data_IF_892625771810
#
_entry.id   IF_892625771810
#
_cell.length_a   1.000
_cell.length_b   1.000
_cell.length_c   1.000
_cell.angle_alpha   90.00
_cell.angle_beta   90.00
_cell.angle_gamma   90.00
#
_symmetry.space_group_name_H-M   'P 1'
#
loop_
_entity.id
_entity.type
_entity.pdbx_description
1 polymer ?
#
# COMPACT_ATOMS: atom_id res chain seq x y z
N UNK A 1 5.76 1.44 -17.95
CA UNK A 1 6.10 1.88 -16.91
C UNK A 1 5.22 3.18 -17.13
N UNK A 2 4.32 3.79 -15.85
CA UNK A 2 3.80 5.16 -15.72
C UNK A 2 4.60 5.82 -14.89
N UNK A 3 4.70 7.29 -14.81
CA UNK A 3 5.30 8.05 -13.88
C UNK A 3 4.20 8.99 -13.34
N UNK A 4 3.38 9.56 -12.24
CA UNK A 4 2.68 10.28 -11.82
C UNK A 4 3.65 11.33 -11.33
N UNK A 5 3.09 12.50 -11.05
CA UNK A 5 3.35 13.75 -10.21
C UNK A 5 2.87 14.48 -9.09
N UNK A 6 3.48 14.44 -7.92
CA UNK A 6 2.03 15.42 -7.11
C UNK A 6 2.65 16.36 -6.32
N UNK A 7 2.33 17.51 -6.26
CA UNK A 7 2.51 18.40 -5.32
C UNK A 7 1.84 19.02 -4.17
N UNK A 8 0.94 18.03 -4.05
CA UNK A 8 0.12 18.99 -2.48
C UNK A 8 -0.23 17.22 -2.09
N UNK A 9 -0.92 17.15 -1.24
CA UNK A 9 -1.94 15.85 -0.66
C UNK A 9 -3.00 15.46 -1.42
N UNK A 10 -3.85 16.44 -2.27
CA UNK A 10 -4.95 16.55 -3.14
C UNK A 10 -4.30 15.66 -4.24
N UNK A 11 -3.23 16.51 -4.84
CA UNK A 11 -2.65 15.89 -6.06
C UNK A 11 -2.12 13.92 -5.91
N UNK A 12 -1.78 14.04 -4.58
CA UNK A 12 -1.64 12.33 -4.39
C UNK A 12 -2.63 11.61 -3.88
N UNK A 13 -3.95 11.85 -3.84
CA UNK A 13 -4.79 11.41 -3.25
C UNK A 13 -5.58 11.26 -5.26
N UNK A 14 -5.58 12.04 -5.54
CA UNK A 14 -5.55 11.96 -7.21
C UNK A 14 -4.65 10.93 -7.78
N UNK A 15 -3.79 10.99 -7.70
CA UNK A 15 -2.98 9.69 -8.49
C UNK A 15 -2.98 8.31 -7.66
N UNK A 16 -3.68 7.98 -6.13
CA UNK A 16 -4.09 6.95 -5.26
C UNK A 16 -5.51 6.50 -6.54
N UNK A 17 -6.37 7.41 -6.34
CA UNK A 17 -7.73 7.45 -7.18
C UNK A 17 -7.01 6.40 -8.92
N UNK A 18 -6.23 6.75 -9.37
CA UNK A 18 -6.01 6.05 -10.57
C UNK A 18 -5.21 4.79 -10.48
N UNK A 19 -4.30 4.90 -9.38
CA UNK A 19 -3.56 3.47 -8.92
C UNK A 19 -4.99 2.29 -8.67
N UNK A 20 -5.74 2.92 -7.71
CA UNK A 20 -6.88 2.27 -7.18
C UNK A 20 -7.84 1.95 -8.07
N UNK A 21 -7.91 1.98 -9.69
CA UNK A 21 -8.70 2.00 -10.84
C UNK A 21 -7.93 0.12 -11.17
N UNK A 22 -6.65 0.36 -11.17
CA UNK A 22 -5.66 -1.08 -11.24
C UNK A 22 -6.22 -1.99 -10.16
N UNK A 23 -6.40 -1.84 -8.75
CA UNK A 23 -6.59 -2.80 -7.78
C UNK A 23 -7.86 -2.67 -7.40
N UNK A 24 -8.77 -2.89 -8.49
CA UNK A 24 -10.55 -2.73 -7.74
C UNK A 24 -10.73 -3.95 -7.51
N UNK A 25 -10.26 -4.93 -8.22
CA UNK A 25 -10.61 -6.75 -8.43
C UNK A 25 -9.47 -7.02 -7.15
N UNK A 26 -8.98 -6.96 -6.46
CA UNK A 26 -8.19 -6.94 -5.47
C UNK A 26 -6.94 -7.32 -5.91
N UNK A 27 -5.80 -8.11 -5.29
CA UNK A 27 -4.62 -8.50 -6.03
C UNK A 27 -3.15 -8.37 -4.68
N UNK A 28 -2.82 -7.49 -4.95
CA UNK A 28 -0.90 -6.86 -4.57
C UNK A 28 -0.37 -5.98 -4.97
N UNK A 29 -0.55 -4.90 -4.03
CA UNK A 29 -0.35 -3.82 -4.54
C UNK A 29 1.73 -3.32 -3.20
N UNK A 30 2.62 -3.52 -3.88
CA UNK A 30 3.95 -3.69 -3.00
C UNK A 30 4.38 -2.11 -3.08
N UNK A 31 4.63 -1.35 -2.36
CA UNK A 31 5.15 0.07 -2.28
C UNK A 31 6.70 0.24 -1.56
N UNK A 32 7.19 0.93 -2.56
CA UNK A 32 8.68 1.19 -2.39
C UNK A 32 9.07 1.93 -2.50
N UNK A 33 9.35 2.81 -0.64
CA UNK A 33 9.69 4.44 -0.30
C UNK A 33 10.34 4.31 0.88
N UNK A 34 11.26 5.19 1.46
CA UNK A 34 11.76 5.80 2.15
C UNK A 34 10.67 6.07 3.41
N UNK A 35 11.24 6.38 4.27
CA UNK A 35 10.57 7.22 5.49
C UNK A 35 10.07 8.25 5.01
N UNK A 36 9.18 9.13 5.13
CA UNK A 36 8.36 10.35 5.42
C UNK A 36 8.11 10.74 3.93
N UNK A 37 7.52 9.33 2.98
CA UNK A 37 7.80 9.55 1.65
C UNK A 37 6.09 9.70 1.09
N UNK A 38 4.94 9.89 2.24
CA UNK A 38 3.88 10.22 2.07
C UNK A 38 2.78 9.38 1.91
N UNK A 39 3.27 7.83 2.24
CA UNK A 39 2.70 6.68 2.16
C UNK A 39 1.27 6.46 2.91
N UNK A 40 1.23 7.21 3.91
CA UNK A 40 -0.26 7.04 4.83
C UNK A 40 -1.13 8.09 4.07
N UNK A 41 -0.58 8.93 3.36
CA UNK A 41 -1.65 9.77 2.64
C UNK A 41 -2.04 9.42 0.99
N UNK A 42 -1.23 7.93 0.59
CA UNK A 42 -1.20 7.70 -0.79
C UNK A 42 -2.63 5.94 -0.13
N UNK A 43 -2.11 5.80 0.59
CA UNK A 43 -3.18 4.64 1.23
C UNK A 43 -4.44 5.20 1.66
N UNK A 44 -4.31 6.30 2.08
CA UNK A 44 -5.85 7.02 2.46
C UNK A 44 -6.39 7.36 1.26
N UNK A 45 -5.64 7.83 0.25
CA UNK A 45 -6.57 8.17 -1.53
C UNK A 45 -6.82 6.42 -1.57
N UNK A 46 -6.27 5.63 -1.76
CA UNK A 46 -6.42 4.03 -2.38
C UNK A 46 -7.59 3.75 -1.07
N UNK A 47 -8.29 3.83 0.52
CA UNK A 47 -9.18 3.51 0.95
C UNK A 47 -10.03 4.35 0.51
N UNK A 48 -9.86 5.79 0.39
CA UNK A 48 -11.16 6.81 -0.06
C UNK A 48 -11.48 6.10 -1.27
N UNK A 49 -11.11 5.83 -2.55
CA UNK A 49 -11.08 5.55 -3.74
C UNK A 49 -12.23 3.68 -4.03
N UNK A 50 -11.35 2.83 -2.83
CA UNK A 50 -11.93 1.60 -3.22
C UNK A 50 -12.88 1.18 -1.55
N UNK A 51 -12.59 2.19 -0.63
CA UNK A 51 -13.62 1.37 0.66
C UNK A 51 -13.51 2.82 1.56
N UNK A 52 -14.30 3.93 1.30
CA UNK A 52 -14.93 4.82 1.71
C UNK A 52 -15.22 5.25 3.13
N UNK A 53 -16.10 3.71 3.50
CA UNK A 53 -16.61 3.12 4.50
C UNK A 53 -15.56 3.04 5.79
N UNK A 54 -13.75 2.95 5.64
CA UNK A 54 -13.47 2.70 6.37
C UNK A 54 -11.90 3.87 6.39
N UNK A 55 -12.59 4.42 5.75
CA UNK A 55 -11.67 5.96 5.39
C UNK A 55 -11.00 6.84 7.08
N UNK A 56 -11.77 6.35 7.90
CA UNK A 56 -11.85 7.34 9.40
C UNK A 56 -10.71 6.25 10.41
N UNK A 57 -10.69 5.51 9.51
CA UNK A 57 -9.58 3.88 10.16
C UNK A 57 -8.35 4.13 9.64
N UNK A 58 -8.06 4.85 8.39
CA UNK A 58 -6.69 4.68 8.00
C UNK A 58 -5.55 5.43 8.64
N UNK A 59 -4.35 4.42 9.13
CA UNK A 59 -3.66 5.23 10.08
C UNK A 59 -2.38 4.27 9.66
N UNK A 60 -1.22 4.42 9.69
CA UNK A 60 -0.06 3.50 9.73
C UNK A 60 0.32 2.60 10.57
N UNK A 61 0.22 1.84 9.88
CA UNK A 61 0.35 -0.30 10.26
C UNK A 61 1.47 -0.50 10.98
N UNK A 62 2.61 0.79 11.83
CA UNK A 62 3.94 0.83 12.31
C UNK A 62 4.20 -0.57 13.23
N UNK A 63 3.05 -0.06 14.44
CA UNK A 63 2.68 -0.95 15.65
C UNK A 63 1.99 -2.38 15.66
N UNK A 64 1.53 -1.98 14.58
CA UNK A 64 -0.11 -3.18 14.51
C UNK A 64 0.53 -4.24 13.43
N UNK A 65 1.65 -3.74 12.66
CA UNK A 65 1.73 -4.65 11.44
C UNK A 65 1.06 -4.57 10.67
N UNK A 66 -0.32 -5.04 10.87
CA UNK A 66 -1.38 -4.99 10.02
C UNK A 66 -2.37 -4.22 10.15
N UNK A 67 -2.70 -3.70 9.56
CA UNK A 67 -3.84 -2.81 9.70
C UNK A 67 -4.98 -3.42 8.79
N UNK A 68 -6.48 -3.93 8.94
CA UNK A 68 -7.78 -4.30 7.96
C UNK A 68 -8.71 -3.52 7.98
N UNK A 69 -8.85 -3.15 6.60
CA UNK A 69 -9.97 -2.41 6.07
C UNK A 69 -10.98 -3.45 5.49
N UNK A 70 -11.93 -3.73 6.30
CA UNK A 70 -13.18 -4.70 5.94
C UNK A 70 -14.06 -3.57 5.54
N UNK A 71 -14.26 -3.64 3.81
CA UNK A 71 -14.98 -3.01 3.36
C UNK A 71 -16.53 -3.97 2.64
N UNK A 72 -17.12 -3.30 2.27
CA UNK A 72 -18.40 -3.50 1.17
C UNK A 72 -17.86 -3.96 0.05
N UNK A 73 -17.24 -3.56 -0.42
CA UNK A 73 -17.18 -4.10 -2.11
C UNK A 73 -15.61 -4.89 -1.77
N UNK A 74 -14.33 -4.45 -1.01
CA UNK A 74 -13.39 -4.95 -0.94
C UNK A 74 -12.89 -4.65 -0.12
N UNK A 75 -11.88 -6.19 0.37
CA UNK A 75 -11.01 -5.75 1.45
C UNK A 75 -9.70 -5.18 1.50
N UNK A 76 -9.29 -4.40 2.35
CA UNK A 76 -7.64 -4.18 2.24
C UNK A 76 -7.11 -4.64 2.83
N UNK A 77 -6.17 -5.09 3.13
CA UNK A 77 -4.78 -5.78 4.18
C UNK A 77 -3.63 -4.63 4.07
N UNK A 78 -3.70 -3.80 4.79
CA UNK A 78 -2.13 -3.00 4.89
C UNK A 78 -0.80 -3.36 5.67
N UNK A 79 0.09 -3.72 5.33
CA UNK A 79 0.98 -4.34 5.96
C UNK A 79 2.27 -3.51 5.78
N UNK A 80 3.07 -3.53 7.16
CA UNK A 80 4.55 -2.61 7.65
C UNK A 80 4.98 -3.91 7.70
N UNK A 81 6.05 -4.24 6.68
CA UNK A 81 7.06 -5.28 7.21
C UNK A 81 8.12 -4.84 7.89
N UNK A 82 8.74 -3.45 8.08
CA UNK A 82 10.07 -2.89 8.64
C UNK A 82 10.20 -3.91 10.33
N UNK A 83 9.23 -4.03 10.94
CA UNK A 83 9.38 -4.62 12.06
C UNK A 83 9.78 -6.34 11.82
N UNK A 84 9.83 -6.48 11.00
CA UNK A 84 9.95 -8.23 10.99
C UNK A 84 11.21 -8.43 10.56
N UNK A 85 11.91 -9.86 10.93
CA UNK A 85 13.23 -9.85 10.73
C UNK A 85 13.73 -10.71 10.11
N UNK A 86 12.83 -12.59 10.17
CA UNK A 86 12.91 -13.19 8.74
C UNK A 86 11.44 -13.69 8.44
N UNK A 87 11.78 -14.98 7.58
CA UNK A 87 10.62 -15.31 6.82
C UNK A 87 9.51 -16.01 8.22
N UNK A 88 9.66 -16.43 9.02
CA UNK A 88 9.51 -17.25 10.09
C UNK A 88 8.04 -15.91 10.47
N UNK A 89 8.62 -14.71 11.19
CA UNK A 89 8.17 -13.92 11.46
C UNK A 89 6.56 -13.51 10.33
N UNK A 90 7.27 -12.84 9.06
CA UNK A 90 5.97 -12.93 8.29
C UNK A 90 4.80 -14.33 8.26
N UNK A 91 5.24 -15.00 8.07
CA UNK A 91 4.48 -16.29 7.94
C UNK A 91 3.61 -15.86 9.07
N UNK A 92 4.40 -16.17 10.50
CA UNK A 92 3.45 -15.72 11.66
C UNK A 92 2.05 -14.54 11.66
N UNK A 93 2.46 -13.72 11.02
CA UNK A 93 1.79 -12.33 10.81
C UNK A 93 -0.10 -12.77 9.98
N UNK A 94 0.22 -14.05 9.73
CA UNK A 94 -0.84 -14.10 8.45
C UNK A 94 -0.70 -13.67 7.24
N UNK A 95 0.35 -13.03 6.55
CA UNK A 95 0.73 -12.34 5.80
C UNK A 95 0.11 -13.59 4.51
N UNK A 96 0.53 -15.03 4.40
CA UNK A 96 -0.05 -15.79 3.01
C UNK A 96 -1.20 -15.92 3.10
N UNK A 97 -2.45 -15.94 4.83
CA UNK A 97 -3.55 -16.54 4.41
C UNK A 97 -4.33 -15.09 4.01
N UNK A 98 -3.90 -14.02 4.24
CA UNK A 98 -4.60 -12.72 3.64
C UNK A 98 -4.45 -12.65 2.12
N UNK A 99 -3.61 -12.95 1.46
CA UNK A 99 -3.50 -12.94 0.35
C UNK A 99 -4.58 -13.61 -0.11
N UNK A 100 -4.49 -14.81 0.27
CA UNK A 100 -5.51 -16.07 0.12
C UNK A 100 -7.27 -15.50 0.34
N UNK A 101 -7.52 -14.46 1.16
CA UNK A 101 -8.51 -13.73 0.77
C UNK A 101 -8.99 -13.09 0.22
N UNK A 102 -8.07 -12.71 -0.86
CA UNK A 102 -8.80 -12.48 -2.08
C UNK A 102 -8.91 -11.18 -2.20
N UNK A 103 -8.78 -9.87 -0.81
CA UNK A 103 -8.88 -8.70 -0.93
C UNK A 103 -7.93 -7.78 -1.59
N UNK A 104 -7.46 -7.14 -1.34
CA UNK A 104 -5.99 -5.93 -2.02
C UNK A 104 -5.19 -6.26 -0.83
N UNK A 105 -3.89 -6.64 -1.17
CA UNK A 105 -2.98 -5.95 0.26
C UNK A 105 -1.92 -5.55 -0.47
N UNK A 106 -1.51 -4.90 0.92
CA UNK A 106 -0.73 -3.93 0.73
C UNK A 106 0.57 -3.93 1.56
N UNK A 107 1.80 -3.57 0.73
CA UNK A 107 2.78 -4.00 1.59
C UNK A 107 3.90 -2.38 1.63
N UNK A 108 4.35 -1.97 2.60
CA UNK A 108 5.07 -1.01 2.96
C UNK A 108 6.81 -1.76 3.62
N UNK A 109 7.51 -1.26 3.55
CA UNK A 109 8.88 -1.85 3.47
C UNK A 109 9.33 -3.16 2.43
N UNK A 110 8.64 -3.38 1.48
CA UNK A 110 8.62 -4.37 0.94
C UNK A 110 10.14 -4.69 -0.06
N UNK A 111 10.93 -3.96 -0.02
CA UNK A 111 12.44 -4.41 -0.09
C UNK A 111 12.97 -5.30 0.70
N UNK A 112 12.52 -5.76 2.13
CA UNK A 112 12.71 -6.65 3.13
C UNK A 112 12.40 -7.93 2.49
N UNK A 113 11.44 -7.80 2.29
CA UNK A 113 10.93 -9.88 1.90
C UNK A 113 10.47 -9.71 0.67
N UNK A 114 11.55 -8.95 -0.50
CA UNK A 114 11.39 -9.59 -2.08
C UNK A 114 10.42 -11.02 -2.48
N UNK A 115 11.25 -12.36 -1.84
CA UNK A 115 10.77 -13.13 -2.40
C UNK A 115 9.46 -13.79 -1.72
N UNK A 116 8.86 -13.11 -0.87
CA UNK A 116 7.81 -13.03 -0.37
C UNK A 116 6.61 -12.54 -1.89
N UNK A 117 6.84 -11.57 -2.08
CA UNK A 117 6.37 -10.74 -3.06
C UNK A 117 5.50 -11.49 -4.05
N UNK A 118 4.18 -11.40 -4.34
CA UNK A 118 3.95 -12.09 -5.81
C UNK A 118 4.35 -11.96 -7.28
N UNK A 119 4.66 -12.68 -8.22
CA UNK A 119 4.86 -11.99 -9.35
C UNK A 119 3.87 -11.29 -10.08
N UNK A 120 2.55 -11.30 -9.88
CA UNK A 120 1.75 -10.28 -10.38
C UNK A 120 1.50 -9.44 -9.97
N UNK A 121 2.14 -8.86 -8.71
CA UNK A 121 1.93 -7.38 -8.12
C UNK A 121 2.34 -6.22 -8.61
N UNK A 122 1.45 -5.50 -8.47
CA UNK A 122 1.46 -4.25 -9.04
C UNK A 122 2.82 -3.39 -7.89
N UNK A 123 4.24 -3.47 -8.51
CA UNK A 123 5.17 -2.14 -7.74
C UNK A 123 4.87 -0.68 -7.71
N UNK A 124 4.76 -0.20 -6.79
CA UNK A 124 4.85 1.33 -6.90
C UNK A 124 5.49 2.07 -6.15
N UNK A 125 7.14 2.80 -6.70
CA UNK A 125 7.75 3.34 -6.01
C UNK A 125 7.45 4.68 -5.76
N UNK A 126 7.77 5.29 -4.72
CA UNK A 126 7.15 6.43 -4.43
C UNK A 126 8.89 7.38 -3.89
N UNK A 127 9.30 8.63 -4.39
CA UNK A 127 9.92 9.43 -4.37
C UNK A 127 9.44 10.89 -3.61
N UNK A 128 10.58 11.44 -2.97
CA UNK A 128 10.31 12.47 -2.22
C UNK A 128 11.38 13.09 -3.03
N UNK A 129 10.64 14.35 -3.93
CA UNK A 129 11.20 15.12 -4.67
C UNK A 129 11.63 16.50 -4.14
N UNK A 130 11.16 17.02 -3.49
CA UNK A 130 11.36 18.41 -2.59
C UNK A 130 10.12 17.84 -1.69
N UNK A 131 10.36 18.91 -0.85
CA UNK A 131 9.39 19.19 0.48
C UNK A 131 7.84 18.83 -0.13
N UNK A 132 7.24 19.22 -1.15
CA UNK A 132 5.92 19.73 -1.42
C UNK A 132 5.48 18.20 -2.47
N UNK A 133 7.17 17.65 -3.16
CA UNK A 133 7.10 17.49 -4.22
C UNK A 133 6.62 15.80 -4.24
N UNK A 134 6.27 15.07 -4.40
CA UNK A 134 6.26 13.51 -5.03
C UNK A 134 6.61 12.80 -6.20
N UNK A 135 6.96 11.95 -6.49
CA UNK A 135 7.33 10.59 -7.70
C UNK A 135 6.84 9.75 -7.74
N UNK A 136 5.82 9.42 -8.04
CA UNK A 136 5.39 7.67 -7.82
C UNK A 136 5.70 6.78 -9.41
N UNK A 137 6.36 5.92 -9.51
CA UNK A 137 6.89 5.45 -10.36
C UNK A 137 6.39 3.69 -10.27
N UNK A 138 5.38 3.50 -11.37
CA UNK A 138 4.76 2.44 -11.41
C UNK A 138 5.30 1.04 -12.43
N UNK A 139 5.96 0.39 -11.93
CA UNK A 139 6.47 -0.26 -12.79
C UNK A 139 6.06 -1.63 -13.04
#
# INVERSE_FOLDING_TARGET
>A
MEVFTSNSLAETESVAQKIAEKCKSGGFLALYSGMGAGKTAFVRGLVKALCPECLDLVHSPTFAIVNEYRGKNIDIFHFDLYRLTDEDDLYSTGFYDYIEQGGLTITEWTELFEDAIPENAIKLKIEVIDENQRRFTLC
#
